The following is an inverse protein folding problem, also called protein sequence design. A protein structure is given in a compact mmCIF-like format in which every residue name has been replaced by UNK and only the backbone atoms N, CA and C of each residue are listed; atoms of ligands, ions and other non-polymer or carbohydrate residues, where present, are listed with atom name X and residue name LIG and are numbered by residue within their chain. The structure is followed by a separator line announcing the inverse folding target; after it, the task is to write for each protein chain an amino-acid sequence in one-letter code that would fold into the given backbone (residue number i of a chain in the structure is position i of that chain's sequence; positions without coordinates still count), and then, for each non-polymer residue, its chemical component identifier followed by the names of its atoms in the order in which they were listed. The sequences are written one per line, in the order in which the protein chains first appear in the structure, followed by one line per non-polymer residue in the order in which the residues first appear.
data_IF_365288654033
#
_entry.id   IF_365288654033
#
_cell.length_a   1.000
_cell.length_b   1.000
_cell.length_c   1.000
_cell.angle_alpha   90.00
_cell.angle_beta   90.00
_cell.angle_gamma   90.00
#
_symmetry.space_group_name_H-M   'P 1'
#
loop_
_entity.id
_entity.type
_entity.pdbx_description
1 polymer ?
#
# COMPACT_ATOMS: atom_id res chain seq x y z
N UNK A 1 7.37 -100.33 -33.00
CA UNK A 1 6.79 -100.85 -33.69
C UNK A 1 6.67 -100.63 -35.32
N UNK A 2 6.59 -101.34 -36.12
CA UNK A 2 6.85 -102.89 -36.61
C UNK A 2 7.99 -103.00 -37.08
N UNK A 3 8.53 -104.43 -36.78
CA UNK A 3 9.25 -105.18 -37.76
C UNK A 3 8.53 -105.48 -38.65
N UNK A 4 9.12 -105.38 -40.50
CA UNK A 4 8.50 -106.56 -41.10
C UNK A 4 9.89 -106.90 -41.94
N UNK A 5 9.88 -108.05 -41.62
CA UNK A 5 10.98 -109.34 -42.05
C UNK A 5 10.88 -109.26 -43.85
N UNK A 6 11.81 -109.33 -44.26
CA UNK A 6 12.31 -109.87 -45.29
C UNK A 6 12.13 -111.07 -46.10
N UNK A 7 11.34 -111.60 -46.74
CA UNK A 7 11.12 -112.79 -46.94
C UNK A 7 11.85 -113.20 -48.24
N UNK A 8 12.72 -113.98 -48.18
CA UNK A 8 13.51 -113.94 -49.80
C UNK A 8 12.78 -115.60 -50.63
N UNK A 9 12.88 -115.40 -51.89
CA UNK A 9 12.31 -115.98 -53.08
C UNK A 9 12.75 -116.88 -52.67
N UNK A 10 13.80 -118.07 -51.49
CA UNK A 10 14.39 -119.05 -51.58
C UNK A 10 12.98 -119.97 -51.35
N UNK A 11 11.93 -119.56 -50.38
CA UNK A 11 10.87 -120.01 -49.72
C UNK A 11 9.93 -120.63 -50.83
N UNK A 12 9.76 -120.41 -51.65
CA UNK A 12 8.60 -120.66 -52.55
C UNK A 12 8.49 -121.67 -54.36
N UNK A 13 9.83 -122.28 -53.75
CA UNK A 13 10.27 -123.24 -54.85
C UNK A 13 9.74 -124.79 -54.26
N UNK A 14 8.41 -125.38 -54.17
CA UNK A 14 8.36 -126.78 -54.45
C UNK A 14 8.75 -127.65 -54.73
N UNK A 15 9.56 -128.46 -54.56
CA UNK A 15 10.24 -129.28 -55.34
C UNK A 15 9.50 -131.26 -55.16
N UNK A 16 9.26 -131.78 -55.80
CA UNK A 16 8.32 -132.37 -55.88
C UNK A 16 9.18 -134.08 -55.13
N UNK A 17 8.66 -134.08 -54.07
CA UNK A 17 9.21 -135.31 -53.48
C UNK A 17 9.01 -136.71 -53.49
N UNK A 18 9.93 -137.15 -54.73
CA UNK A 18 9.43 -138.94 -54.99
C UNK A 18 10.85 -138.91 -54.49
N UNK A 19 10.97 -140.46 -53.86
CA UNK A 19 12.49 -141.19 -53.41
C UNK A 19 13.34 -141.26 -54.39
N UNK A 20 14.59 -140.81 -53.96
CA UNK A 20 15.81 -140.89 -54.78
C UNK A 20 16.20 -142.32 -55.74
N UNK A 21 15.35 -143.56 -55.37
CA UNK A 21 15.73 -144.67 -56.26
C UNK A 21 14.79 -144.19 -57.73
N UNK A 22 13.57 -143.89 -57.54
CA UNK A 22 12.63 -143.72 -58.80
C UNK A 22 12.92 -142.66 -59.67
N UNK A 23 13.67 -141.64 -59.37
CA UNK A 23 14.71 -140.73 -60.45
C UNK A 23 15.86 -141.26 -60.73
N UNK A 24 16.51 -142.49 -59.88
CA UNK A 24 17.38 -142.93 -60.79
C UNK A 24 16.92 -144.04 -61.86
N UNK A 25 16.14 -144.72 -61.69
CA UNK A 25 15.22 -145.49 -62.77
C UNK A 25 14.59 -144.55 -64.07
N UNK A 26 13.88 -143.22 -63.66
CA UNK A 26 13.21 -142.44 -64.65
C UNK A 26 14.28 -142.22 -65.98
N UNK A 27 15.90 -141.97 -64.72
CA UNK A 27 17.18 -141.56 -65.81
C UNK A 27 17.76 -143.05 -66.50
N UNK A 28 17.38 -143.97 -65.65
CA UNK A 28 17.70 -145.09 -66.44
C UNK A 28 16.62 -145.69 -68.18
N UNK A 29 15.55 -145.61 -67.55
CA UNK A 29 14.21 -145.69 -68.84
C UNK A 29 15.14 -144.51 -69.57
N UNK A 30 15.33 -143.17 -68.98
CA UNK A 30 15.31 -142.27 -70.06
C UNK A 30 16.46 -142.79 -70.91
N UNK A 31 17.74 -143.30 -70.28
CA UNK A 31 18.91 -143.90 -71.18
C UNK A 31 18.48 -145.05 -71.97
N UNK A 32 17.81 -145.81 -71.45
CA UNK A 32 17.15 -147.00 -72.41
C UNK A 32 16.57 -146.46 -73.48
N UNK A 33 15.47 -145.51 -73.67
CA UNK A 33 14.68 -144.63 -74.50
C UNK A 33 15.85 -144.03 -75.66
N UNK A 34 16.35 -143.31 -75.00
CA UNK A 34 17.62 -142.75 -75.74
C UNK A 34 18.52 -143.23 -76.88
N UNK A 35 18.65 -145.02 -76.28
CA UNK A 35 19.81 -145.90 -76.70
C UNK A 35 18.76 -146.92 -77.68
N UNK A 36 17.40 -146.66 -77.92
CA UNK A 36 16.11 -147.92 -78.48
C UNK A 36 16.26 -147.31 -79.88
N UNK A 37 15.87 -146.09 -80.14
CA UNK A 37 15.87 -145.73 -81.22
C UNK A 37 16.43 -145.82 -82.65
N UNK A 38 16.41 -147.30 -83.64
CA UNK A 38 16.92 -147.21 -84.17
C UNK A 38 16.87 -146.02 -85.44
N UNK A 39 17.86 -146.39 -85.72
CA UNK A 39 18.21 -145.63 -87.40
C UNK A 39 17.33 -146.32 -88.23
N UNK A 40 16.00 -145.38 -88.83
CA UNK A 40 15.20 -146.24 -89.67
C UNK A 40 16.44 -146.21 -91.52
N UNK A 41 16.05 -147.00 -92.38
CA UNK A 41 16.72 -147.06 -93.55
C UNK A 41 17.19 -146.02 -94.21
N UNK A 42 18.07 -146.30 -95.34
CA UNK A 42 18.63 -145.27 -96.26
C UNK A 42 17.23 -145.35 -97.53
N UNK A 43 16.17 -144.66 -98.01
CA UNK A 43 16.00 -144.47 -99.20
C UNK A 43 14.37 -143.87 -98.94
N UNK A 44 14.02 -143.00 -98.75
CA UNK A 44 13.48 -141.84 -99.48
C UNK A 44 13.83 -140.00 -99.05
N UNK A 45 13.73 -139.24 -100.11
CA UNK A 45 14.37 -137.89 -100.03
C UNK A 45 13.45 -136.34 -99.11
N UNK A 46 13.10 -137.04 -97.68
CA UNK A 46 12.69 -135.69 -97.07
C UNK A 46 13.31 -135.43 -95.91
N UNK A 47 14.82 -135.22 -96.30
CA UNK A 47 15.50 -134.68 -95.16
C UNK A 47 15.50 -133.06 -94.88
N UNK A 48 14.57 -132.25 -96.14
CA UNK A 48 14.81 -131.01 -95.88
C UNK A 48 14.13 -129.67 -94.76
N UNK A 49 13.21 -130.49 -94.38
CA UNK A 49 12.27 -129.88 -93.23
C UNK A 49 12.56 -129.98 -91.73
N UNK A 50 13.03 -131.41 -91.45
CA UNK A 50 13.90 -131.04 -89.81
C UNK A 50 14.61 -130.16 -89.59
N UNK A 51 15.56 -130.14 -90.86
CA UNK A 51 16.70 -128.77 -90.46
C UNK A 51 16.04 -127.70 -90.34
N UNK A 52 15.11 -127.46 -91.56
CA UNK A 52 14.01 -125.62 -90.92
C UNK A 52 13.68 -125.54 -90.12
N UNK A 53 13.14 -126.40 -88.87
CA UNK A 53 12.65 -126.17 -87.89
C UNK A 53 13.84 -126.42 -86.57
N UNK A 54 14.28 -126.75 -86.55
CA UNK A 54 15.94 -126.82 -85.62
C UNK A 54 16.74 -125.14 -86.11
N UNK A 55 16.92 -124.99 -86.96
CA UNK A 55 17.29 -123.85 -87.90
C UNK A 55 16.37 -122.77 -87.24
N UNK A 56 15.13 -123.13 -87.52
CA UNK A 56 13.87 -121.91 -87.00
C UNK A 56 13.90 -121.37 -85.82
N UNK A 57 14.29 -122.62 -84.94
CA UNK A 57 14.01 -122.27 -82.99
C UNK A 57 15.44 -121.99 -82.74
N UNK A 58 16.69 -122.32 -83.55
CA UNK A 58 17.85 -121.31 -83.35
C UNK A 58 17.69 -119.73 -83.84
N UNK A 59 17.45 -119.56 -84.74
CA UNK A 59 17.10 -118.31 -85.36
C UNK A 59 16.34 -117.56 -84.20
N UNK A 60 15.05 -118.27 -83.72
CA UNK A 60 14.38 -117.47 -82.75
C UNK A 60 15.22 -117.49 -81.63
N UNK A 61 15.50 -118.50 -81.08
CA UNK A 61 16.52 -118.27 -79.53
C UNK A 61 17.75 -117.06 -79.81
N UNK A 62 18.38 -117.10 -80.95
CA UNK A 62 19.40 -116.15 -80.93
C UNK A 62 18.57 -114.94 -81.36
N UNK A 63 17.32 -114.77 -81.61
CA UNK A 63 16.68 -113.50 -81.80
C UNK A 63 16.14 -113.42 -80.78
N UNK A 64 15.69 -113.80 -79.75
CA UNK A 64 15.49 -113.41 -78.30
C UNK A 64 16.43 -113.55 -77.29
N UNK A 65 17.68 -113.64 -77.87
CA UNK A 65 18.86 -113.25 -77.16
C UNK A 65 19.45 -112.15 -77.66
N UNK A 66 19.26 -111.48 -79.00
CA UNK A 66 19.93 -110.51 -79.69
C UNK A 66 18.40 -109.10 -78.81
N UNK A 67 16.95 -109.84 -78.56
CA UNK A 67 16.14 -108.72 -78.43
C UNK A 67 16.21 -108.57 -76.95
N UNK A 68 16.90 -109.58 -75.64
CA UNK A 68 17.00 -109.29 -74.40
C UNK A 68 18.27 -108.57 -74.46
N UNK A 69 18.89 -108.46 -74.83
CA UNK A 69 20.63 -108.14 -74.59
C UNK A 69 20.05 -106.71 -74.87
N UNK A 70 19.45 -106.13 -75.84
CA UNK A 70 19.21 -104.96 -76.50
C UNK A 70 17.70 -104.26 -75.20
N UNK A 71 17.04 -105.26 -74.63
CA UNK A 71 15.89 -104.39 -73.52
C UNK A 71 17.13 -104.75 -72.34
N UNK A 72 18.05 -105.52 -71.71
CA UNK A 72 18.82 -105.22 -70.93
C UNK A 72 19.63 -104.12 -71.40
N UNK A 73 20.30 -103.58 -72.29
CA UNK A 73 20.90 -102.21 -72.58
C UNK A 73 20.13 -101.23 -72.29
N UNK A 74 19.09 -101.07 -72.42
CA UNK A 74 17.47 -100.10 -72.70
C UNK A 74 17.60 -100.05 -71.44
N UNK A 75 17.25 -100.85 -70.04
CA UNK A 75 17.10 -101.25 -69.07
C UNK A 75 18.29 -100.45 -68.54
N UNK A 76 19.65 -101.08 -68.54
CA UNK A 76 20.26 -100.33 -68.10
C UNK A 76 20.77 -98.76 -68.16
N UNK A 77 20.64 -98.33 -69.33
CA UNK A 77 20.58 -96.94 -69.66
C UNK A 77 19.54 -96.02 -68.83
N UNK A 78 18.06 -96.36 -69.01
CA UNK A 78 17.24 -95.87 -68.47
C UNK A 78 17.92 -95.76 -66.72
N UNK A 79 17.38 -96.74 -66.44
CA UNK A 79 18.36 -96.65 -64.81
C UNK A 79 19.57 -96.16 -64.47
N UNK A 80 20.32 -95.73 -65.59
CA UNK A 80 21.81 -94.89 -65.05
C UNK A 80 21.46 -93.01 -65.25
N UNK A 81 19.86 -93.20 -66.79
CA UNK A 81 19.41 -92.04 -66.92
C UNK A 81 18.73 -91.37 -65.05
N UNK A 82 17.89 -92.28 -64.62
CA UNK A 82 16.96 -92.24 -63.69
C UNK A 82 18.30 -92.10 -62.38
N UNK A 83 19.28 -92.51 -62.15
CA UNK A 83 20.58 -92.79 -61.34
C UNK A 83 20.60 -90.89 -61.33
N UNK A 84 21.15 -90.58 -63.01
CA UNK A 84 21.93 -89.08 -62.82
C UNK A 84 20.40 -88.13 -62.52
N UNK A 85 19.65 -87.96 -63.12
CA UNK A 85 18.41 -87.33 -62.65
C UNK A 85 17.98 -87.24 -61.31
N UNK A 86 17.94 -88.05 -60.56
CA UNK A 86 18.03 -88.96 -59.23
C UNK A 86 19.09 -87.74 -58.15
N UNK A 87 20.32 -87.51 -58.58
CA UNK A 87 21.44 -87.24 -58.31
C UNK A 87 20.96 -85.50 -58.38
N UNK A 88 20.71 -85.58 -59.63
CA UNK A 88 20.44 -83.68 -60.05
C UNK A 88 19.59 -83.16 -59.17
N UNK A 89 18.52 -84.04 -58.77
CA UNK A 89 17.16 -83.71 -57.76
C UNK A 89 17.71 -83.30 -56.62
N UNK A 90 18.30 -84.49 -56.04
CA UNK A 90 19.09 -84.41 -54.68
C UNK A 90 20.11 -82.82 -55.08
N UNK A 91 20.94 -82.62 -55.32
CA UNK A 91 21.80 -81.13 -55.81
C UNK A 91 20.84 -80.15 -55.50
N UNK A 92 20.09 -80.35 -56.61
CA UNK A 92 18.89 -79.25 -56.45
C UNK A 92 17.94 -78.62 -54.91
N UNK A 93 17.58 -79.83 -54.40
CA UNK A 93 17.39 -79.56 -52.72
C UNK A 93 18.42 -79.26 -52.72
N UNK A 94 19.57 -79.77 -52.38
CA UNK A 94 20.46 -78.78 -51.52
C UNK A 94 20.83 -77.75 -51.33
N UNK A 95 20.96 -77.18 -52.68
CA UNK A 95 21.09 -75.67 -53.23
C UNK A 95 19.74 -74.73 -52.74
N UNK A 96 18.68 -75.68 -52.83
CA UNK A 96 17.56 -74.94 -52.37
C UNK A 96 17.16 -74.50 -50.53
N UNK A 97 17.72 -75.64 -50.41
CA UNK A 97 17.80 -75.49 -48.71
C UNK A 97 18.40 -74.15 -48.41
N UNK A 98 20.08 -74.51 -48.78
CA UNK A 98 21.39 -73.51 -48.92
C UNK A 98 20.65 -72.13 -49.04
N UNK A 99 19.74 -71.87 -50.16
CA UNK A 99 19.32 -70.59 -50.49
C UNK A 99 18.39 -70.18 -49.39
N UNK A 100 17.62 -70.81 -49.15
CA UNK A 100 16.86 -71.03 -47.66
C UNK A 100 17.04 -70.75 -46.97
N UNK A 101 18.69 -71.30 -46.18
CA UNK A 101 19.46 -70.73 -45.23
C UNK A 101 19.40 -69.17 -45.18
N UNK A 102 20.47 -69.25 -46.58
CA UNK A 102 20.80 -68.12 -46.43
C UNK A 102 19.94 -66.78 -46.64
N UNK A 103 19.02 -67.05 -47.01
CA UNK A 103 17.79 -65.89 -47.08
C UNK A 103 17.34 -65.65 -45.52
N UNK A 104 17.06 -66.42 -45.09
CA UNK A 104 17.01 -66.61 -43.89
C UNK A 104 18.09 -65.99 -42.58
N UNK A 105 19.54 -65.73 -43.01
CA UNK A 105 20.55 -65.19 -42.65
C UNK A 105 20.76 -63.69 -42.85
N UNK A 106 20.40 -63.61 -44.25
CA UNK A 106 20.56 -62.32 -44.88
C UNK A 106 18.97 -61.51 -44.46
N UNK A 107 18.27 -61.68 -44.50
CA UNK A 107 16.95 -61.17 -43.75
C UNK A 107 17.24 -60.43 -42.20
N UNK A 108 17.48 -61.43 -41.36
CA UNK A 108 18.15 -61.32 -39.61
C UNK A 108 19.53 -60.62 -40.17
N UNK A 109 20.58 -60.27 -40.52
CA UNK A 109 21.57 -59.45 -40.88
C UNK A 109 20.86 -58.36 -41.45
N UNK A 110 19.84 -58.07 -41.89
CA UNK A 110 19.65 -56.72 -42.49
C UNK A 110 18.31 -55.80 -41.27
N UNK A 111 17.43 -56.95 -40.76
CA UNK A 111 17.31 -56.27 -39.50
C UNK A 111 18.06 -56.41 -38.35
N UNK A 112 18.87 -57.16 -38.02
CA UNK A 112 19.97 -56.40 -37.03
C UNK A 112 20.79 -55.08 -37.33
N UNK A 113 20.89 -55.26 -38.42
CA UNK A 113 21.61 -53.82 -38.97
C UNK A 113 20.69 -52.73 -39.15
N UNK A 114 19.52 -52.54 -39.29
CA UNK A 114 18.46 -51.40 -39.26
C UNK A 114 18.54 -51.66 -37.62
N UNK A 115 18.57 -52.34 -36.87
CA UNK A 115 18.15 -51.78 -35.56
C UNK A 115 19.49 -51.66 -34.63
N UNK A 116 20.24 -51.99 -35.24
CA UNK A 116 21.73 -51.16 -35.09
C UNK A 116 22.03 -50.14 -35.33
N UNK A 117 21.45 -49.06 -36.93
CA UNK A 117 21.68 -47.99 -37.16
C UNK A 117 20.20 -47.38 -36.16
N UNK A 118 18.88 -47.77 -36.07
CA UNK A 118 18.26 -47.09 -35.34
C UNK A 118 18.80 -46.91 -33.89
N UNK A 119 19.42 -47.87 -33.36
CA UNK A 119 19.83 -47.53 -31.67
C UNK A 119 21.35 -46.62 -31.86
N UNK A 120 21.83 -46.45 -32.86
CA UNK A 120 22.65 -45.41 -33.30
C UNK A 120 22.35 -44.28 -33.27
N UNK A 121 21.50 -44.53 -34.07
CA UNK A 121 20.22 -42.70 -34.18
C UNK A 121 19.77 -41.90 -33.25
N UNK A 122 19.28 -43.22 -32.35
CA UNK A 122 18.75 -42.81 -31.36
C UNK A 122 19.97 -42.22 -30.29
N UNK A 123 20.93 -42.95 -30.16
CA UNK A 123 21.77 -42.59 -28.83
C UNK A 123 22.54 -41.18 -29.40
N UNK A 124 22.64 -41.11 -30.85
CA UNK A 124 23.32 -39.61 -31.51
C UNK A 124 21.92 -38.62 -31.12
N UNK A 125 20.85 -38.71 -31.04
CA UNK A 125 19.50 -37.64 -30.63
C UNK A 125 19.99 -37.61 -29.31
N UNK A 126 19.99 -38.74 -28.45
CA UNK A 126 20.13 -38.61 -26.94
C UNK A 126 21.38 -37.57 -26.34
N UNK A 127 22.61 -38.12 -27.46
CA UNK A 127 23.42 -37.29 -26.96
C UNK A 127 23.65 -35.99 -27.54
N UNK A 128 22.94 -35.70 -28.33
CA UNK A 128 23.14 -34.24 -28.68
C UNK A 128 21.93 -33.47 -27.88
N UNK A 129 21.18 -34.04 -27.81
CA UNK A 129 19.66 -33.46 -26.44
C UNK A 129 20.58 -32.74 -24.95
N UNK A 130 21.46 -33.77 -24.78
CA UNK A 130 22.17 -33.74 -23.61
C UNK A 130 23.45 -32.81 -23.75
N UNK A 131 23.97 -32.60 -24.96
CA UNK A 131 24.71 -31.53 -25.53
C UNK A 131 24.73 -30.11 -25.61
N UNK A 132 23.03 -29.95 -25.75
CA UNK A 132 22.74 -28.55 -26.01
C UNK A 132 22.31 -28.19 -24.26
N UNK A 133 21.25 -29.21 -23.88
CA UNK A 133 21.22 -28.75 -21.91
C UNK A 133 22.48 -28.64 -21.49
N UNK A 134 23.46 -29.01 -21.45
CA UNK A 134 24.88 -28.59 -20.91
C UNK A 134 25.16 -27.64 -21.63
N UNK A 135 25.65 -26.99 -22.83
CA UNK A 135 25.41 -26.00 -23.63
C UNK A 135 25.26 -24.43 -23.18
N UNK A 136 23.53 -24.77 -22.51
CA UNK A 136 22.82 -23.90 -22.01
C UNK A 136 23.51 -23.54 -20.56
N UNK A 137 23.29 -24.67 -19.45
CA UNK A 137 24.00 -24.60 -18.32
C UNK A 137 25.25 -24.07 -18.09
N UNK A 138 26.17 -24.36 -19.38
CA UNK A 138 27.33 -23.38 -19.28
C UNK A 138 27.31 -22.35 -19.35
N UNK A 139 26.57 -21.77 -20.74
CA UNK A 139 26.22 -20.30 -20.86
C UNK A 139 25.63 -19.59 -19.91
N UNK A 140 24.51 -19.79 -19.01
CA UNK A 140 23.97 -19.29 -17.77
C UNK A 140 24.98 -19.09 -17.13
N UNK A 141 25.84 -20.31 -16.88
CA UNK A 141 26.93 -20.49 -15.29
C UNK A 141 27.78 -19.18 -15.78
N UNK A 142 28.24 -18.93 -17.00
CA UNK A 142 29.03 -18.03 -17.54
C UNK A 142 28.75 -16.24 -17.38
N UNK A 143 27.19 -16.15 -17.58
CA UNK A 143 26.82 -14.94 -17.71
C UNK A 143 26.49 -14.46 -16.29
N UNK A 144 26.40 -15.95 -14.92
CA UNK A 144 26.16 -15.38 -13.23
C UNK A 144 27.61 -15.26 -13.19
N UNK A 145 28.49 -15.91 -13.55
CA UNK A 145 29.72 -15.24 -13.09
C UNK A 145 30.82 -13.98 -14.07
N UNK A 146 30.12 -13.45 -15.10
CA UNK A 146 30.15 -12.22 -15.77
C UNK A 146 29.89 -11.30 -14.58
N UNK A 147 28.20 -11.47 -14.12
CA UNK A 147 27.55 -10.78 -13.45
C UNK A 147 28.63 -10.53 -11.43
N UNK A 148 28.85 -11.66 -11.39
CA UNK A 148 29.55 -11.31 -10.10
C UNK A 148 30.81 -10.71 -10.33
N UNK A 149 31.57 -11.16 -11.22
CA UNK A 149 32.77 -10.42 -11.68
C UNK A 149 32.50 -8.49 -11.66
N UNK A 150 31.53 -8.48 -12.54
CA UNK A 150 30.99 -6.61 -12.69
C UNK A 150 30.88 -6.20 -10.99
N UNK A 151 29.77 -7.42 -10.11
CA UNK A 151 29.42 -6.30 -8.61
C UNK A 151 30.98 -6.63 -8.06
N UNK A 152 31.60 -7.54 -8.33
CA UNK A 152 32.99 -7.40 -7.50
C UNK A 152 33.73 -6.32 -7.97
N UNK A 153 34.14 -6.25 -8.93
CA UNK A 153 34.78 -4.49 -9.49
C UNK A 153 34.30 -3.66 -8.95
N UNK A 154 33.13 -3.22 -8.81
CA UNK A 154 32.31 -2.40 -8.25
C UNK A 154 32.63 -2.25 -7.23
N UNK A 155 32.41 -3.07 -6.25
CA UNK A 155 32.77 -3.25 -4.70
C UNK A 155 33.85 -2.83 -4.45
N UNK A 156 34.92 -3.35 -5.17
CA UNK A 156 37.06 -3.11 -5.10
C UNK A 156 36.59 -1.46 -5.12
N UNK A 157 36.08 -0.78 -6.69
CA UNK A 157 36.45 0.23 -6.35
C UNK A 157 35.61 0.89 -5.35
N UNK A 158 34.46 1.18 -4.85
CA UNK A 158 33.75 1.21 -3.54
C UNK A 158 34.63 1.55 -2.97
N UNK A 159 35.34 0.10 -2.00
CA UNK A 159 36.54 -0.13 -1.26
C UNK A 159 37.86 0.71 -1.43
N UNK A 160 38.08 1.11 -3.01
CA UNK A 160 39.37 2.18 -2.91
C UNK A 160 38.71 3.50 -2.79
N UNK A 161 37.24 3.84 -3.08
CA UNK A 161 37.05 4.88 -2.59
C UNK A 161 36.83 5.48 -0.93
N UNK A 162 36.31 4.29 -0.47
CA UNK A 162 36.36 5.18 1.12
C UNK A 162 37.49 4.42 1.84
N UNK A 163 38.82 3.97 0.92
CA UNK A 163 40.02 3.60 1.74
C UNK A 163 40.52 4.87 2.24
N UNK A 164 40.18 6.45 2.09
CA UNK A 164 40.57 7.69 2.32
C UNK A 164 40.39 7.86 3.61
N UNK A 165 39.27 7.23 3.83
CA UNK A 165 38.32 7.77 5.19
C UNK A 165 38.53 6.28 6.29
N UNK A 166 39.05 4.98 5.80
CA UNK A 166 39.87 4.34 6.67
C UNK A 166 41.00 4.60 7.15
N UNK A 167 42.19 5.32 6.20
CA UNK A 167 43.46 5.51 6.82
C UNK A 167 42.94 7.19 7.52
N UNK A 168 42.09 8.06 7.33
CA UNK A 168 41.85 8.94 7.98
C UNK A 168 41.10 8.78 9.86
N UNK A 169 40.65 7.92 9.88
CA UNK A 169 40.04 7.30 10.75
C UNK A 169 41.40 6.60 12.16
N UNK A 170 42.00 5.17 11.21
CA UNK A 170 43.57 5.31 11.80
C UNK A 170 44.29 6.42 11.92
N UNK A 171 44.36 7.60 11.39
CA UNK A 171 45.44 8.71 11.81
C UNK A 171 44.82 9.36 12.99
N UNK A 172 43.60 9.52 13.31
CA UNK A 172 42.72 10.03 14.50
C UNK A 172 42.77 9.07 16.23
N UNK A 173 43.03 7.81 15.58
CA UNK A 173 43.24 6.84 16.78
C UNK A 173 44.47 6.76 16.97
N UNK A 174 45.52 7.18 15.92
CA UNK A 174 46.99 7.32 16.45
C UNK A 174 47.28 8.39 17.11
N UNK A 175 46.66 9.16 17.02
CA UNK A 175 46.56 10.84 17.22
C UNK A 175 46.34 11.05 19.10
N UNK A 176 44.89 10.08 19.24
CA UNK A 176 44.44 10.14 20.43
C UNK A 176 44.60 8.32 20.89
N UNK A 177 45.67 8.52 21.83
CA UNK A 177 45.85 6.83 22.47
C UNK A 177 44.73 7.23 23.35
N UNK A 178 43.92 7.34 24.14
CA UNK A 178 42.71 7.09 24.45
C UNK A 178 42.05 5.57 23.77
N UNK A 179 42.38 6.04 22.26
CA UNK A 179 41.34 4.74 21.24
C UNK A 179 42.49 4.02 20.68
N UNK A 180 42.12 2.41 21.00
CA UNK A 180 42.85 1.35 20.31
C UNK A 180 42.43 0.72 19.08
N UNK A 181 41.04 1.17 19.01
CA UNK A 181 40.61 0.74 17.63
C UNK A 181 40.27 1.84 16.61
N UNK A 182 39.87 1.22 15.52
CA UNK A 182 38.69 2.48 15.36
C UNK A 182 37.10 2.27 15.63
N UNK A 183 37.38 0.65 15.87
CA UNK A 183 35.56 0.32 16.24
C UNK A 183 35.58 0.64 18.17
N UNK A 184 36.58 1.31 18.66
CA UNK A 184 35.94 2.09 19.65
C UNK A 184 35.82 3.01 19.69
N UNK A 185 36.42 4.06 18.82
CA UNK A 185 36.36 5.34 18.09
C UNK A 185 34.78 5.39 17.44
N UNK A 186 34.26 4.41 16.84
CA UNK A 186 33.28 4.24 16.43
C UNK A 186 31.89 4.37 17.30
N UNK A 187 31.92 3.26 18.49
CA UNK A 187 31.16 2.93 19.38
C UNK A 187 31.36 4.34 20.67
N UNK A 188 32.41 5.03 20.61
CA UNK A 188 32.17 6.52 21.65
C UNK A 188 31.70 7.71 21.07
N UNK A 189 32.02 7.14 19.36
CA UNK A 189 31.10 8.54 18.19
C UNK A 189 29.31 8.16 18.83
N UNK A 190 29.06 7.18 18.38
CA UNK A 190 27.98 6.31 18.86
C UNK A 190 27.28 6.84 20.16
N UNK A 191 27.77 6.70 21.26
CA UNK A 191 27.76 7.08 22.76
C UNK A 191 27.09 8.54 22.42
N UNK A 192 28.54 8.92 22.46
CA UNK A 192 28.36 11.01 22.05
C UNK A 192 27.24 11.46 21.00
N UNK A 193 26.73 10.77 20.25
CA UNK A 193 25.37 11.18 18.91
C UNK A 193 24.04 10.69 19.84
N UNK A 194 23.75 9.39 20.94
CA UNK A 194 23.16 9.23 22.03
C UNK A 194 22.63 10.12 23.32
N UNK A 195 24.32 10.84 23.93
CA UNK A 195 24.24 11.55 25.03
C UNK A 195 23.54 12.42 24.09
N UNK A 196 23.67 13.25 22.72
CA UNK A 196 23.65 14.45 22.44
C UNK A 196 21.78 14.59 22.29
N UNK A 197 21.31 13.33 21.77
CA UNK A 197 19.87 13.41 21.40
C UNK A 197 19.40 13.31 22.52
N UNK A 198 19.57 12.71 23.89
CA UNK A 198 18.71 12.74 25.17
C UNK A 198 19.46 14.36 25.81
N UNK A 199 20.30 14.53 25.30
CA UNK A 199 20.20 15.95 26.18
C UNK A 199 19.46 16.87 25.32
N UNK A 200 19.21 17.43 23.73
CA UNK A 200 18.46 17.61 23.15
C UNK A 200 16.96 17.22 23.54
N UNK A 201 16.45 16.23 23.96
CA UNK A 201 14.83 15.90 24.57
C UNK A 201 15.10 16.46 25.92
N UNK A 202 15.75 16.40 26.85
CA UNK A 202 15.91 17.13 27.82
C UNK A 202 15.91 19.00 27.61
N UNK A 203 17.00 19.28 26.85
CA UNK A 203 16.61 20.60 26.37
C UNK A 203 15.14 21.23 26.03
N UNK A 204 14.48 20.37 24.92
CA UNK A 204 13.40 20.61 24.79
C UNK A 204 11.67 20.10 25.43
N UNK A 205 11.97 19.65 26.64
CA UNK A 205 11.45 19.29 27.81
C UNK A 205 11.38 21.19 28.69
N UNK A 206 12.63 20.85 28.82
CA UNK A 206 12.83 22.09 29.47
C UNK A 206 12.31 23.84 28.62
N UNK A 207 12.38 23.88 27.81
CA UNK A 207 12.26 24.85 26.92
C UNK A 207 10.00 24.89 26.81
N UNK A 208 9.50 23.99 26.39
CA UNK A 208 8.27 24.04 27.14
C UNK A 208 7.60 23.86 28.25
N UNK A 209 8.52 23.47 29.38
CA UNK A 209 8.49 23.81 30.73
C UNK A 209 8.50 25.23 30.56
N UNK A 210 9.17 26.24 30.14
CA UNK A 210 9.65 27.56 30.41
C UNK A 210 8.38 28.68 29.73
N UNK A 211 8.16 27.65 28.24
CA UNK A 211 6.73 28.20 27.68
C UNK A 211 5.58 28.18 28.20
N UNK A 212 5.77 27.06 29.29
CA UNK A 212 4.13 27.05 30.01
C UNK A 212 4.31 28.09 30.78
N UNK A 213 5.36 28.28 31.66
CA UNK A 213 5.23 28.98 32.54
C UNK A 213 5.21 30.61 32.35
N UNK A 214 6.07 30.91 31.09
CA UNK A 214 5.66 31.98 30.94
C UNK A 214 4.21 32.44 30.23
N UNK A 215 3.48 31.50 29.71
CA UNK A 215 2.20 31.85 28.94
C UNK A 215 0.66 31.46 30.23
N UNK A 216 1.67 30.68 31.48
CA UNK A 216 0.77 31.09 32.52
C UNK A 216 0.71 32.17 33.19
N UNK A 217 1.92 32.65 33.45
CA UNK A 217 2.40 34.06 33.88
C UNK A 217 1.48 35.36 33.08
N UNK A 218 1.96 34.95 31.74
CA UNK A 218 1.06 36.14 31.19
C UNK A 218 -0.76 36.41 30.90
N UNK A 219 -1.21 35.11 31.11
CA UNK A 219 -2.38 35.53 31.69
C UNK A 219 -2.43 35.62 32.78
N UNK A 220 -2.14 35.12 33.82
CA UNK A 220 -1.84 35.74 35.38
C UNK A 220 -2.18 37.62 35.52
N UNK A 221 -1.22 38.17 34.60
CA UNK A 221 -0.57 39.09 34.18
C UNK A 221 -2.00 39.81 33.56
N UNK A 222 -2.83 39.69 32.88
CA UNK A 222 -3.81 39.81 32.28
C UNK A 222 -4.95 39.89 32.61
N UNK A 223 -5.35 38.52 33.66
CA UNK A 223 -6.37 38.39 34.79
C UNK A 223 -6.26 39.89 35.26
N UNK A 224 -4.78 39.84 36.58
CA UNK A 224 -5.12 41.46 37.26
C UNK A 224 -5.01 42.43 36.81
N UNK A 225 -4.40 42.52 35.53
CA UNK A 225 -4.74 43.87 34.70
C UNK A 225 -6.22 44.22 34.94
N UNK A 226 -6.97 43.38 33.84
CA UNK A 226 -8.06 43.25 33.81
C UNK A 226 -9.07 43.74 35.21
N UNK A 227 -8.81 43.27 36.62
CA UNK A 227 -9.13 43.09 37.95
C UNK A 227 -8.58 44.36 38.08
N UNK A 228 -7.61 44.99 37.80
CA UNK A 228 -6.91 46.94 38.57
C UNK A 228 -7.84 47.42 37.64
N UNK A 229 -8.11 47.29 36.09
CA UNK A 229 -8.87 48.41 35.33
C UNK A 229 -10.39 48.16 36.22
N UNK A 230 -11.10 47.33 36.39
CA UNK A 230 -12.42 47.30 37.06
C UNK A 230 -12.65 47.50 38.49
N UNK A 231 -11.09 47.85 39.16
CA UNK A 231 -11.42 48.38 40.34
C UNK A 231 -11.14 50.23 40.27
N UNK A 232 -10.52 50.29 39.00
CA UNK A 232 -9.67 51.86 38.42
C UNK A 232 -11.66 52.39 38.10
N UNK A 233 -12.24 51.57 37.59
CA UNK A 233 -13.42 52.14 36.79
C UNK A 233 -14.02 52.29 38.09
N UNK A 234 -14.48 51.76 39.17
CA UNK A 234 -14.77 51.80 40.14
C UNK A 234 -14.75 53.11 40.66
N UNK A 235 -13.73 53.56 41.36
CA UNK A 235 -12.56 54.81 41.62
C UNK A 235 -13.16 55.54 40.84
N UNK A 236 -13.09 55.59 39.21
CA UNK A 236 -13.32 56.91 38.57
C UNK A 236 -15.01 56.76 39.11
N UNK A 237 -16.31 56.13 38.64
CA UNK A 237 -17.29 56.19 39.13
C UNK A 237 -17.73 56.91 40.52
N UNK A 238 -16.77 56.19 41.64
CA UNK A 238 -17.19 57.00 42.40
C UNK A 238 -16.57 58.52 42.83
N UNK A 239 -15.45 58.74 42.15
CA UNK A 239 -14.91 59.88 42.50
C UNK A 239 -16.05 61.52 41.47
N UNK A 240 -16.51 60.72 40.56
CA UNK A 240 -17.37 61.53 39.89
C UNK A 240 -18.47 61.41 40.69
N UNK A 241 -18.96 61.21 41.35
CA UNK A 241 -20.36 61.31 42.38
C UNK A 241 -20.09 61.78 43.16
N UNK A 242 -18.91 61.74 43.99
CA UNK A 242 -18.45 62.92 45.14
C UNK A 242 -18.00 64.19 44.40
N UNK A 243 -17.68 64.54 43.41
CA UNK A 243 -17.56 65.60 42.73
C UNK A 243 -18.76 65.99 42.61
N UNK A 244 -19.76 65.34 42.14
CA UNK A 244 -21.08 66.09 41.57
C UNK A 244 -21.96 66.55 43.16
N UNK A 245 -21.20 65.50 44.20
CA UNK A 245 -21.99 65.51 45.49
C UNK A 245 -22.05 67.16 46.48
N UNK A 246 -19.99 67.33 45.81
CA UNK A 246 -19.57 68.43 46.08
C UNK A 246 -19.96 69.55 45.72
N UNK A 247 -20.09 69.69 44.33
CA UNK A 247 -20.47 70.75 43.39
C UNK A 247 -22.16 70.96 43.82
N UNK A 248 -23.08 70.33 44.20
CA UNK A 248 -24.13 70.52 44.44
C UNK A 248 -24.03 71.00 46.10
N UNK A 249 -23.47 70.96 47.24
CA UNK A 249 -22.82 71.01 48.08
C UNK A 249 -22.56 72.62 48.69
N UNK A 250 -21.56 73.06 47.60
CA UNK A 250 -21.01 74.19 47.23
C UNK A 250 -22.30 75.18 46.87
N UNK A 251 -23.10 74.68 45.83
CA UNK A 251 -24.37 75.62 45.22
C UNK A 251 -24.74 75.99 46.25
N UNK A 252 -25.26 75.07 47.60
CA UNK A 252 -26.16 74.79 48.67
C UNK A 252 -25.74 76.06 49.35
N UNK A 253 -24.32 76.15 50.07
CA UNK A 253 -23.66 77.11 51.02
C UNK A 253 -23.47 78.54 50.11
N UNK A 254 -23.48 78.80 48.67
CA UNK A 254 -23.68 79.54 48.21
C UNK A 254 -24.88 79.98 48.36
N UNK A 255 -25.68 79.91 48.30
CA UNK A 255 -27.31 80.06 48.40
C UNK A 255 -28.12 80.47 50.02
N UNK A 256 -26.92 79.35 50.54
CA UNK A 256 -27.84 79.60 52.19
C UNK A 256 -26.50 80.89 52.72
N UNK A 257 -25.83 81.16 52.07
CA UNK A 257 -24.97 82.27 52.80
C UNK A 257 -25.58 83.61 51.79
N UNK A 258 -26.04 83.37 51.01
CA UNK A 258 -26.69 84.98 50.23
C UNK A 258 -27.90 84.42 51.27
N UNK A 259 -28.71 83.87 51.01
CA UNK A 259 -30.26 84.19 52.40
C UNK A 259 -29.53 84.84 53.60
N UNK A 260 -28.88 84.51 54.01
CA UNK A 260 -28.56 84.65 55.65
C UNK A 260 -27.68 86.22 55.37
N UNK A 261 -27.33 86.43 54.00
CA UNK A 261 -27.06 88.27 54.30
C UNK A 261 -27.94 88.97 53.82
N UNK A 262 -29.17 88.29 53.07
CA UNK A 262 -30.61 88.78 52.89
C UNK A 262 -30.96 88.78 54.46
N UNK A 263 -31.14 88.06 54.88
CA UNK A 263 -31.91 88.11 56.07
C UNK A 263 -31.31 89.01 57.35
N UNK A 264 -30.24 89.16 57.35
CA UNK A 264 -29.09 90.26 58.30
C UNK A 264 -29.42 91.19 57.81
N UNK A 265 -29.40 91.65 56.44
CA UNK A 265 -29.51 92.75 56.16
C UNK A 265 -31.17 93.44 56.57
N UNK A 266 -32.29 92.55 56.16
CA UNK A 266 -33.17 93.21 56.42
C UNK A 266 -33.53 93.03 58.32
N UNK A 267 -33.21 92.24 58.91
CA UNK A 267 -32.62 92.71 60.14
C UNK A 267 -31.98 93.91 61.00
N UNK A 268 -31.03 94.22 60.16
CA UNK A 268 -30.06 95.36 60.42
C UNK A 268 -31.21 96.67 60.33
N UNK A 269 -32.04 96.70 59.04
CA UNK A 269 -32.97 97.67 58.91
C UNK A 269 -33.93 97.54 59.79
N UNK A 270 -34.49 96.30 59.91
CA UNK A 270 -35.53 96.44 60.62
C UNK A 270 -35.62 97.19 62.36
N UNK A 271 -34.30 96.57 62.97
CA UNK A 271 -33.62 97.01 63.77
C UNK A 271 -33.58 98.62 63.70
N UNK A 272 -32.80 98.94 63.17
CA UNK A 272 -32.49 100.18 62.70
C UNK A 272 -34.30 101.21 62.71
N UNK A 273 -34.79 101.10 61.77
CA UNK A 273 -36.42 101.10 61.95
C UNK A 273 -36.51 101.42 63.22
N UNK A 274 -36.83 100.25 64.09
CA UNK A 274 -37.13 100.50 65.47
C UNK A 274 -36.53 101.29 66.08
N UNK A 275 -35.32 101.34 66.16
CA UNK A 275 -34.89 102.12 67.09
C UNK A 275 -34.86 103.77 66.89
N UNK A 276 -34.80 103.99 65.52
CA UNK A 276 -35.38 105.60 65.06
C UNK A 276 -37.19 105.54 65.40
N UNK A 277 -37.42 105.07 65.42
CA UNK A 277 -39.02 104.98 65.91
C UNK A 277 -38.99 105.40 67.44
N UNK A 278 -38.01 104.79 68.51
CA UNK A 278 -38.28 104.65 69.65
C UNK A 278 -37.56 105.72 70.00
N UNK A 279 -37.07 106.33 69.09
CA UNK A 279 -36.12 108.07 69.07
C UNK A 279 -37.14 108.65 69.28
N UNK A 280 -38.18 108.88 67.96
CA UNK A 280 -38.68 109.90 67.23
C UNK A 280 -39.88 109.81 68.38
N UNK A 281 -40.25 108.59 69.29
CA UNK A 281 -41.64 108.34 70.05
C UNK A 281 -40.62 109.36 71.74
N UNK A 282 -39.84 109.10 72.00
CA UNK A 282 -39.20 109.92 72.99
C UNK A 282 -39.08 111.14 73.06
N UNK A 283 -38.49 111.92 71.48
CA UNK A 283 -38.14 113.00 71.45
C UNK A 283 -40.26 113.73 71.12
N UNK A 284 -41.10 112.94 70.92
CA UNK A 284 -42.49 113.40 70.86
C UNK A 284 -42.82 113.63 72.22
N UNK A 285 -42.66 112.77 73.11
CA UNK A 285 -43.08 112.47 74.56
C UNK A 285 -42.23 113.83 74.78
N UNK A 286 -40.77 114.08 75.05
CA UNK A 286 -40.24 115.31 75.79
C UNK A 286 -41.06 116.55 75.43
N UNK A 287 -41.06 117.04 73.82
CA UNK A 287 -42.08 117.75 73.60
C UNK A 287 -43.11 118.07 74.17
N UNK A 288 -44.25 117.04 74.34
CA UNK A 288 -45.36 117.31 74.95
C UNK A 288 -45.69 116.88 76.58
N UNK A 289 -44.00 116.84 77.07
CA UNK A 289 -43.92 116.65 78.73
C UNK A 289 -44.62 115.93 79.04
N UNK A 290 -45.27 113.71 78.43
CA UNK A 290 -45.94 112.69 78.78
C UNK A 290 -44.62 112.38 78.98
N UNK A 291 -45.16 111.58 80.13
CA UNK A 291 -44.23 110.50 80.54
C UNK A 291 -43.42 108.88 79.79
N UNK A 292 -42.31 108.65 79.25
CA UNK A 292 -42.91 107.53 78.09
C UNK A 292 -43.00 106.30 78.97
N UNK A 293 -44.27 105.62 78.16
CA UNK A 293 -44.77 104.65 79.14
C UNK A 293 -44.91 102.89 77.93
N UNK A 294 -44.29 103.32 76.68
CA UNK A 294 -44.68 102.16 75.72
C UNK A 294 -42.42 102.01 75.81
N UNK A 295 -41.61 101.43 75.97
CA UNK A 295 -40.65 101.48 75.56
C UNK A 295 -39.83 100.69 74.54
N UNK A 296 -40.91 99.29 74.65
CA UNK A 296 -40.33 98.15 73.73
C UNK A 296 -41.77 97.44 73.06
N UNK A 297 -42.43 98.75 72.94
CA UNK A 297 -43.80 98.47 72.06
C UNK A 297 -43.69 99.64 70.76
N UNK A 298 -43.16 98.46 69.78
CA UNK A 298 -42.81 99.46 68.40
C UNK A 298 -44.18 100.09 67.22
N UNK A 299 -45.69 99.07 67.89
CA UNK A 299 -46.67 99.51 67.33
C UNK A 299 -47.45 100.16 68.08
N UNK A 300 -47.05 100.47 69.12
CA UNK A 300 -47.81 101.29 69.91
C UNK A 300 -47.12 103.12 70.11
N UNK A 301 -45.84 102.88 69.44
CA UNK A 301 -44.56 104.17 69.35
C UNK A 301 -45.58 104.34 68.41
N UNK A 302 -45.45 103.95 67.35
CA UNK A 302 -45.78 104.68 65.58
C UNK A 302 -47.13 104.74 65.82
N UNK A 303 -48.39 104.62 66.42
CA UNK A 303 -49.39 105.06 66.69
C UNK A 303 -49.34 106.35 67.71
N UNK A 304 -48.64 106.23 68.22
CA UNK A 304 -48.02 107.77 69.16
C UNK A 304 -47.85 108.88 68.45
N UNK A 305 -46.99 108.41 67.89
CA UNK A 305 -46.02 109.11 66.45
C UNK A 305 -47.00 109.11 65.74
N UNK A 306 -47.57 108.82 64.69
CA UNK A 306 -48.92 109.09 63.75
C UNK A 306 -50.15 110.07 64.92
N UNK A 307 -50.60 109.84 65.55
CA UNK A 307 -51.37 110.92 66.44
C UNK A 307 -50.74 112.31 66.46
N UNK A 308 -49.42 112.51 66.54
CA UNK A 308 -48.50 113.56 67.07
C UNK A 308 -48.06 114.25 65.57
N UNK A 309 -48.12 113.68 64.58
CA UNK A 309 -48.02 114.00 62.65
C UNK A 309 -49.19 114.73 63.12
N UNK A 310 -50.38 113.91 63.09
CA UNK A 310 -51.44 114.63 62.47
C UNK A 310 -52.18 115.70 63.06
N UNK A 311 -51.65 116.26 64.24
CA UNK A 311 -51.89 117.00 65.23
C UNK A 311 -50.78 117.81 64.64
N UNK A 312 -49.55 117.98 64.34
CA UNK A 312 -48.34 118.86 63.91
C UNK A 312 -49.21 119.60 62.38
N UNK A 313 -49.67 118.33 61.64
CA UNK A 313 -50.05 118.91 60.73
C UNK A 313 -52.07 119.93 60.55
N UNK A 314 -52.25 119.45 61.40
CA UNK A 314 -53.32 120.33 61.78
C UNK A 314 -52.71 121.87 62.62
N UNK A 315 -51.94 121.87 63.30
CA UNK A 315 -51.19 123.05 63.71
C UNK A 315 -50.75 123.70 62.42
N UNK A 316 -49.88 122.85 61.73
CA UNK A 316 -49.32 123.90 60.71
C UNK A 316 -50.14 123.96 59.82
N UNK A 317 -51.08 123.63 59.31
CA UNK A 317 -52.89 124.06 58.50
C UNK A 317 -53.04 125.22 59.00
N UNK A 318 -53.22 125.39 60.55
CA UNK A 318 -53.75 126.69 60.84
C UNK A 318 -52.76 127.69 61.32
N UNK A 319 -51.68 127.81 61.11
CA UNK A 319 -50.46 128.44 61.12
C UNK A 319 -50.30 129.30 59.78
N UNK A 320 -50.56 128.18 58.69
CA UNK A 320 -50.29 128.74 56.97
C UNK A 320 -51.74 129.66 56.64
N UNK A 321 -52.86 128.82 57.67
CA UNK A 321 -53.69 129.95 57.09
C UNK A 321 -54.46 131.05 58.57
N UNK A 322 -53.03 131.06 59.43
CA UNK A 322 -53.33 132.49 60.20
C UNK A 322 -51.77 133.31 59.27
N UNK A 323 -51.32 133.04 58.80
CA UNK A 323 -50.27 133.79 57.89
C UNK A 323 -50.74 133.92 56.60
N UNK A 324 -51.82 133.44 56.04
CA UNK A 324 -52.80 133.71 54.99
C UNK A 324 -53.92 134.78 55.35
N UNK A 325 -54.13 134.83 56.63
CA UNK A 325 -54.92 136.14 57.22
C UNK A 325 -53.93 137.01 57.68
N UNK A 326 -53.17 137.31 58.53
CA UNK A 326 -52.09 137.88 58.31
C UNK A 326 -51.91 138.85 57.15
N UNK A 327 -51.68 137.95 56.19
CA UNK A 327 -50.83 138.82 55.07
C UNK A 327 -52.25 139.37 54.19
N UNK A 328 -53.36 138.99 54.46
CA UNK A 328 -55.00 139.75 54.10
C UNK A 328 -55.35 140.64 54.74
N UNK A 329 -54.85 140.55 55.86
CA UNK A 329 -54.70 142.15 57.07
C UNK A 329 -53.70 143.19 56.26
N UNK A 330 -52.46 142.87 56.25
CA UNK A 330 -51.87 143.37 56.03
C UNK A 330 -52.00 144.35 54.10
N UNK A 331 -52.76 143.78 53.58
CA UNK A 331 -53.27 144.68 52.26
C UNK A 331 -54.70 145.17 52.79
N UNK A 332 -55.20 144.75 53.55
CA UNK A 332 -56.09 145.85 54.48
C UNK A 332 -55.84 147.07 55.29
N UNK A 333 -55.18 146.82 55.51
CA UNK A 333 -53.77 147.93 55.98
C UNK A 333 -53.19 149.17 55.38
N UNK A 334 -52.57 148.46 53.97
CA UNK A 334 -52.49 149.22 53.04
C UNK A 334 -53.11 149.95 52.28
N UNK A 335 -54.29 149.19 52.29
CA UNK A 335 -55.42 150.23 51.35
C UNK A 335 -56.57 151.09 52.23
N UNK A 336 -56.29 151.07 53.92
CA UNK A 336 -56.70 152.02 54.65
C UNK A 336 -55.73 153.20 54.69
N UNK A 337 -54.57 153.28 54.51
CA UNK A 337 -53.67 154.01 53.88
C UNK A 337 -53.27 155.11 52.74
N UNK A 338 -53.93 154.61 51.85
CA UNK A 338 -53.95 155.34 50.43
C UNK A 338 -55.32 155.98 50.37
N UNK A 339 -56.04 156.02 51.54
CA UNK A 339 -57.40 156.74 51.39
C UNK A 339 -57.88 157.88 51.92
N UNK A 340 -56.46 158.06 53.04
CA UNK A 340 -55.93 159.16 53.38
C UNK A 340 -55.21 160.02 52.70
N UNK A 341 -54.78 159.57 51.89
CA UNK A 341 -53.93 160.74 51.05
C UNK A 341 -54.21 160.92 50.05
N UNK A 342 -55.72 161.29 49.89
CA UNK A 342 -56.45 162.07 48.59
C UNK A 342 -57.37 162.81 48.91
N UNK A 343 -57.45 162.83 50.28
CA UNK A 343 -58.39 164.42 51.14
C UNK A 343 -57.74 165.24 51.28
N UNK A 344 -56.68 165.64 50.07
CA UNK A 344 -56.28 166.64 50.06
C UNK A 344 -55.72 167.55 48.90
N UNK A 345 -57.13 167.43 47.97
CA UNK A 345 -57.58 168.65 46.77
C UNK A 345 -58.66 168.88 46.78
N UNK A 346 -59.11 170.32 47.45
CA UNK A 346 -60.49 170.60 47.05
C UNK A 346 -61.89 170.41 48.27
#
# INVERSE_FOLDING_TARGET
MNFTKNTTVFDKMVFPKKPNYEYVGEYFASKVAESSIKIANPNTGDDIERMNVIISNYIATQQLEKTTRKLTAKRNAYQQKRKCVLEMWKDLQVKEESFRQNFIRFNQFVKENQEKKERAANKIMEQNSLKQERERKMNALLEICEQIKKVKAKMDANIGRYRIYEEFLMEVVDYDSSMQSINDLLKRYDALIEARKELNDIQQRDLNKLEKAKSNLKELISNYTQKIEKITNQIQVLHERYEKAKSNCRKWEQLHKHTKLEVTEMLLNTVAVKEICKKMYLEICHRKRIKPTYIDDTEKQLITIKQAIGEYEIINRRVTEMEEKDLRASIEAKDSYSTIKSQGNK
#
